data_IF_063595483065
#
_entry.id   IF_063595483065
#
_cell.length_a   1.000
_cell.length_b   1.000
_cell.length_c   1.000
_cell.angle_alpha   90.00
_cell.angle_beta   90.00
_cell.angle_gamma   90.00
#
_symmetry.space_group_name_H-M   'P 1'
#
loop_
_entity.id
_entity.type
_entity.pdbx_description
1 polymer ?
#
# COMPACT_ATOMS: atom_id res chain seq x y z
N UNK A 1 -3.53 -6.43 20.83
CA UNK A 1 -3.20 -5.47 19.99
C UNK A 1 -4.13 -4.73 19.40
N UNK A 2 -4.47 -3.39 20.07
CA UNK A 2 -5.39 -2.54 19.59
C UNK A 2 -4.50 -1.77 18.41
N UNK A 3 -4.92 -1.66 17.02
CA UNK A 3 -4.50 -1.27 15.81
C UNK A 3 -5.53 0.32 16.06
N UNK A 4 -4.79 1.16 17.00
CA UNK A 4 -5.69 2.50 16.81
C UNK A 4 -4.62 3.88 16.58
N UNK A 5 -3.84 3.00 14.81
CA UNK A 5 -3.24 4.30 14.30
C UNK A 5 -3.05 4.03 13.10
N UNK A 6 -4.02 4.26 11.98
CA UNK A 6 -4.14 4.09 10.54
C UNK A 6 -3.00 4.86 9.66
N UNK A 7 -1.76 4.87 10.35
CA UNK A 7 -0.98 5.85 9.74
C UNK A 7 0.07 4.86 8.57
N UNK A 8 -0.38 4.62 7.71
CA UNK A 8 0.51 4.62 5.76
C UNK A 8 -0.03 3.01 5.38
N UNK A 9 -1.18 2.89 5.05
CA UNK A 9 -1.05 2.21 4.28
C UNK A 9 -1.23 2.38 3.07
N UNK A 10 -0.27 1.92 2.24
CA UNK A 10 -0.01 2.58 0.68
C UNK A 10 -1.78 1.51 0.11
N UNK A 11 -2.63 1.03 0.47
CA UNK A 11 -3.85 0.60 0.16
C UNK A 11 -5.61 1.43 0.48
N UNK A 12 -4.43 2.31 1.68
CA UNK A 12 -5.99 3.20 1.89
C UNK A 12 -6.99 3.93 1.16
N UNK A 13 -7.93 4.03 1.72
CA UNK A 13 -8.76 4.72 0.80
C UNK A 13 -8.64 6.76 -0.06
N UNK A 14 -7.92 7.19 0.50
CA UNK A 14 -7.24 8.11 0.18
C UNK A 14 -6.15 7.88 -1.35
N UNK A 15 -5.59 6.92 -1.00
CA UNK A 15 -4.18 6.77 -1.86
C UNK A 15 -4.31 5.35 -2.68
N UNK A 16 -5.61 4.54 -2.85
CA UNK A 16 -5.12 3.42 -3.90
C UNK A 16 -5.98 4.15 -5.01
N UNK A 17 -5.87 5.29 -5.75
CA UNK A 17 -6.81 5.80 -6.82
C UNK A 17 -6.94 4.78 -7.97
N UNK A 18 -5.66 4.04 -8.46
CA UNK A 18 -5.33 3.45 -8.78
C UNK A 18 -6.84 1.90 -9.08
N UNK A 19 -6.63 1.50 -8.03
CA UNK A 19 -7.35 -0.13 -7.83
C UNK A 19 -9.24 0.73 -7.53
N UNK A 20 -9.47 2.25 -6.85
CA UNK A 20 -10.57 2.68 -6.97
C UNK A 20 -11.27 3.14 -8.12
N UNK A 21 -10.36 3.46 -8.73
CA UNK A 21 -10.65 3.68 -10.31
C UNK A 21 -10.07 2.97 -11.84
N UNK A 22 -10.72 1.97 -11.47
CA UNK A 22 -10.22 0.52 -12.43
C UNK A 22 -10.51 0.85 -13.50
N UNK A 23 -9.82 0.83 -14.40
CA UNK A 23 -9.48 0.58 -15.48
C UNK A 23 -9.30 -0.91 -16.60
N UNK A 24 -10.41 -0.90 -17.35
CA UNK A 24 -9.79 -2.35 -18.26
C UNK A 24 -8.47 -2.48 -18.53
N UNK A 25 -7.62 -1.55 -19.05
CA UNK A 25 -6.79 -1.46 -19.93
C UNK A 25 -5.95 -1.69 -18.55
N UNK A 26 -5.77 -1.57 -17.32
CA UNK A 26 -5.01 -1.81 -16.53
C UNK A 26 -4.17 -3.47 -16.54
N UNK A 27 -2.88 -3.74 -16.29
CA UNK A 27 -2.76 -4.77 -16.00
C UNK A 27 -2.09 -4.84 -14.30
N UNK A 28 -1.58 -6.35 -14.16
CA UNK A 28 -1.09 -6.33 -12.99
C UNK A 28 0.22 -5.38 -12.55
N UNK A 29 0.99 -5.25 -14.00
CA UNK A 29 2.15 -4.89 -13.86
C UNK A 29 1.74 -3.23 -13.41
N UNK A 30 0.79 -3.00 -14.04
CA UNK A 30 0.59 -1.22 -13.30
C UNK A 30 0.09 -1.03 -11.92
N UNK A 31 -0.04 -2.35 -11.28
CA UNK A 31 -0.77 -2.53 -9.58
C UNK A 31 0.56 -2.08 -9.21
N UNK A 32 2.06 -3.40 -9.80
CA UNK A 32 2.88 -3.60 -8.88
C UNK A 32 3.70 -2.55 -9.03
N UNK A 33 3.84 -1.67 -10.14
CA UNK A 33 4.20 -0.48 -10.18
C UNK A 33 4.14 0.51 -9.17
N UNK A 34 2.99 0.68 -9.42
CA UNK A 34 1.90 1.90 -8.46
C UNK A 34 2.18 1.91 -6.72
N UNK A 35 2.30 0.23 -6.86
CA UNK A 35 2.64 -0.17 -5.08
C UNK A 35 4.07 -0.07 -4.85
N UNK A 36 4.90 0.06 -5.77
CA UNK A 36 5.89 0.43 -5.55
C UNK A 36 6.76 1.57 -5.57
N UNK A 37 5.86 3.02 -6.22
CA UNK A 37 5.80 4.33 -6.58
C UNK A 37 5.44 4.45 -4.73
N UNK A 38 4.11 4.33 -4.12
CA UNK A 38 3.57 4.61 -3.19
C UNK A 38 4.31 4.10 -1.87
N UNK A 39 5.29 3.09 -2.04
CA UNK A 39 6.22 2.91 -0.74
C UNK A 39 7.32 3.61 -1.05
N UNK A 40 7.71 4.64 -2.22
CA UNK A 40 8.64 5.59 -2.28
C UNK A 40 8.10 7.36 -1.47
N UNK A 41 7.02 7.28 -1.39
CA UNK A 41 6.21 8.49 -0.93
C UNK A 41 6.76 8.73 0.57
N UNK A 42 6.93 9.82 0.29
CA UNK A 42 7.33 11.12 1.31
C UNK A 42 6.61 10.39 2.93
N UNK A 43 5.38 10.17 2.75
CA UNK A 43 4.74 9.81 4.15
C UNK A 43 4.95 8.51 3.93
N UNK A 44 4.95 7.68 3.71
CA UNK A 44 5.53 6.24 3.53
C UNK A 44 6.91 5.60 3.99
N UNK A 45 8.03 5.97 3.14
CA UNK A 45 9.01 5.87 3.41
C UNK A 45 10.01 6.20 4.72
N UNK A 46 9.33 6.89 5.36
CA UNK A 46 9.84 6.96 7.21
C UNK A 46 8.99 5.87 7.99
N UNK A 47 7.86 5.34 7.16
CA UNK A 47 7.20 4.44 7.82
C UNK A 47 7.83 3.22 8.97
N UNK A 48 7.91 3.15 10.27
CA UNK A 48 8.55 1.73 10.69
C UNK A 48 7.99 0.57 10.13
N UNK A 49 9.21 -0.31 9.42
CA UNK A 49 8.48 -2.07 8.99
C UNK A 49 8.28 -2.35 10.35
N UNK A 50 7.34 -3.22 9.94
CA UNK A 50 7.61 -4.92 11.25
C UNK A 50 8.67 -5.91 11.01
N UNK A 51 9.28 -6.78 11.82
CA UNK A 51 10.34 -7.70 11.58
C UNK A 51 9.80 -8.14 9.81
N UNK A 52 10.97 -8.26 9.48
CA UNK A 52 11.10 -9.40 8.25
C UNK A 52 10.80 -10.47 8.22
N UNK A 53 10.10 -10.99 7.19
CA UNK A 53 9.76 -12.43 7.47
C UNK A 53 8.24 -12.57 8.12
N UNK A 54 7.65 -11.51 8.73
CA UNK A 54 6.38 -11.66 9.08
C UNK A 54 5.19 -11.83 7.82
N UNK A 55 4.06 -12.70 8.26
CA UNK A 55 3.04 -13.20 7.33
C UNK A 55 1.96 -12.89 8.02
N UNK A 56 0.57 -12.33 7.33
CA UNK A 56 -0.72 -11.95 7.70
C UNK A 56 -1.02 -13.52 7.33
N UNK A 57 -1.73 -13.89 8.92
CA UNK A 57 -2.71 -15.03 8.95
C UNK A 57 -3.98 -15.28 7.82
N UNK A 58 -4.69 -16.05 7.61
CA UNK A 58 -5.92 -16.00 6.40
C UNK A 58 -7.42 -15.78 7.10
#
# INVERSE_FOLDING_TARGET
MTLTRWTGMIIGPPRTNLLAKWQNSYSIKVVLQELRRLMMSKENMTLPQPPEGQTYNN
#
